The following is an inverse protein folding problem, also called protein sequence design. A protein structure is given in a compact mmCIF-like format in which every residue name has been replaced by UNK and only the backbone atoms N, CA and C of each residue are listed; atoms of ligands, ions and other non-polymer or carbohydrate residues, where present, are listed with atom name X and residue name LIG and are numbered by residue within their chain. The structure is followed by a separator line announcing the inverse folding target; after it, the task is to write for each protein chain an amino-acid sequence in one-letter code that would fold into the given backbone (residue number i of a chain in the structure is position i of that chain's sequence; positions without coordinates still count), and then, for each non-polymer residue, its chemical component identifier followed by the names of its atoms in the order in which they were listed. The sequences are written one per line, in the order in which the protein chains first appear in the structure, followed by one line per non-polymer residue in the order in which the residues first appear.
data_IF_447070320450
#
_entry.id   IF_447070320450
#
_cell.length_a   1.000
_cell.length_b   1.000
_cell.length_c   1.000
_cell.angle_alpha   90.00
_cell.angle_beta   90.00
_cell.angle_gamma   90.00
#
_symmetry.space_group_name_H-M   'P 1'
#
loop_
_entity.id
_entity.type
_entity.pdbx_description
1 polymer ?
#
# COMPACT_ATOMS: atom_id res chain seq x y z
N UNK A 1 -0.17 4.45 -19.97
CA UNK A 1 -1.28 3.62 -20.42
C UNK A 1 -1.00 2.75 -19.55
N UNK A 2 -1.78 2.30 -18.54
CA UNK A 2 -1.49 1.09 -17.63
C UNK A 2 -1.61 -0.06 -18.19
N UNK A 3 -0.58 -0.66 -17.84
CA UNK A 3 -0.15 -2.20 -19.01
C UNK A 3 -1.28 -3.42 -18.73
N UNK A 4 -0.79 -3.98 -19.34
CA UNK A 4 -2.16 -5.23 -19.60
C UNK A 4 -2.19 -6.08 -17.88
N UNK A 5 -2.10 -5.96 -16.92
CA UNK A 5 -1.31 -6.54 -15.86
C UNK A 5 -2.01 -6.03 -15.00
N UNK A 6 -2.72 -5.05 -15.01
CA UNK A 6 -4.18 -4.56 -14.28
C UNK A 6 -4.99 -5.19 -14.72
N UNK A 7 -5.80 -5.54 -15.45
CA UNK A 7 -6.74 -5.74 -15.68
C UNK A 7 -7.24 -7.91 -15.85
N UNK A 8 -6.10 -8.18 -15.51
CA UNK A 8 -6.33 -9.66 -15.14
C UNK A 8 -6.15 -10.07 -14.08
N UNK A 9 -6.80 -10.87 -12.95
CA UNK A 9 -7.65 -10.74 -11.93
C UNK A 9 -5.72 -11.39 -11.29
N UNK A 10 -5.46 -12.40 -11.86
CA UNK A 10 -4.17 -13.05 -11.54
C UNK A 10 -3.19 -12.09 -11.82
N UNK A 11 -2.62 -11.72 -12.69
CA UNK A 11 -1.57 -10.76 -12.64
C UNK A 11 -1.54 -9.74 -11.51
N UNK A 12 -3.02 -9.24 -11.74
CA UNK A 12 -3.68 -7.45 -10.10
C UNK A 12 -3.23 -8.42 -9.29
N UNK A 13 -3.47 -9.50 -8.67
CA UNK A 13 -3.38 -10.39 -7.39
C UNK A 13 -2.03 -10.29 -7.23
N UNK A 14 -1.16 -10.95 -8.33
CA UNK A 14 0.45 -10.98 -7.94
C UNK A 14 1.22 -9.57 -7.78
N UNK A 15 0.17 -8.39 -8.30
CA UNK A 15 1.04 -7.17 -7.64
C UNK A 15 0.99 -7.02 -5.94
N UNK A 16 -0.67 -7.50 -5.74
CA UNK A 16 -0.67 -6.95 -4.85
C UNK A 16 -0.34 -7.69 -3.43
N UNK A 17 -0.03 -9.70 -3.77
CA UNK A 17 0.47 -10.57 -3.04
C UNK A 17 2.09 -9.55 -2.84
N UNK A 18 2.84 -9.53 -4.07
CA UNK A 18 4.02 -9.43 -4.20
C UNK A 18 4.19 -7.85 -3.58
N UNK A 19 3.53 -7.25 -3.45
CA UNK A 19 3.81 -5.94 -2.63
C UNK A 19 3.24 -5.57 -0.92
N UNK A 20 2.26 -6.88 -0.79
CA UNK A 20 2.43 -6.79 0.42
C UNK A 20 3.37 -7.57 1.51
N UNK A 21 3.67 -8.90 0.51
CA UNK A 21 4.72 -10.08 0.87
C UNK A 21 5.93 -9.06 1.35
N UNK A 22 6.83 -8.01 0.74
CA UNK A 22 7.51 -7.30 0.69
C UNK A 22 7.83 -6.53 1.74
N UNK A 23 6.43 -5.23 1.95
CA UNK A 23 6.29 -4.82 2.90
C UNK A 23 6.31 -5.46 4.65
N UNK A 24 5.71 -6.26 4.27
CA UNK A 24 5.70 -7.28 5.47
C UNK A 24 7.47 -7.62 6.01
N UNK A 25 7.57 -8.25 5.15
CA UNK A 25 9.39 -8.33 5.19
C UNK A 25 10.33 -7.08 5.79
N UNK A 26 10.02 -6.21 5.09
CA UNK A 26 10.74 -4.73 5.43
C UNK A 26 10.26 -4.13 6.67
N UNK A 27 8.98 -4.69 7.10
CA UNK A 27 8.75 -3.69 8.69
C UNK A 27 9.18 -5.06 9.58
N UNK A 28 9.33 -6.00 9.45
CA UNK A 28 10.24 -6.99 9.97
C UNK A 28 11.27 -6.92 9.76
N UNK A 29 12.33 -6.57 8.97
CA UNK A 29 13.82 -5.98 9.19
C UNK A 29 13.88 -4.71 9.82
N UNK A 30 13.07 -4.18 9.72
CA UNK A 30 13.06 -2.72 10.64
C UNK A 30 13.03 -2.54 12.56
N UNK A 31 12.39 -3.91 12.61
CA UNK A 31 12.02 -4.77 13.82
C UNK A 31 12.85 -4.84 14.62
N UNK A 32 13.80 -6.32 13.56
CA UNK A 32 14.58 -6.96 14.21
C UNK A 32 16.00 -5.89 14.17
N UNK A 33 16.15 -5.04 13.57
CA UNK A 33 17.40 -4.16 13.78
C UNK A 33 16.83 -3.54 15.43
N UNK A 34 16.25 -2.87 15.09
CA UNK A 34 16.14 -2.17 16.44
C UNK A 34 15.79 -3.22 17.77
N UNK A 35 15.42 -4.15 17.34
CA UNK A 35 15.93 -5.37 18.70
C UNK A 35 17.12 -5.81 19.03
N UNK A 36 17.68 -5.58 17.63
CA UNK A 36 19.31 -5.78 18.27
C UNK A 36 19.93 -4.56 18.79
N UNK A 37 19.38 -3.29 18.69
CA UNK A 37 19.89 -1.93 18.37
C UNK A 37 20.70 -1.69 18.12
N UNK A 38 21.07 -1.89 16.72
CA UNK A 38 21.18 -1.35 15.55
C UNK A 38 20.35 -0.07 14.86
N UNK A 39 20.37 1.22 15.67
CA UNK A 39 19.18 2.23 15.42
C UNK A 39 19.96 2.78 13.80
N UNK A 40 20.93 3.35 13.94
CA UNK A 40 21.30 3.84 12.87
C UNK A 40 20.89 3.49 11.82
N UNK A 41 21.16 1.51 11.72
CA UNK A 41 20.48 0.69 10.61
C UNK A 41 19.23 0.86 10.53
N UNK A 42 18.51 0.65 11.38
CA UNK A 42 16.89 0.71 11.70
C UNK A 42 16.34 1.54 10.74
N UNK A 43 17.22 3.07 11.27
CA UNK A 43 16.34 3.91 10.42
C UNK A 43 16.34 4.12 9.19
N UNK A 44 17.85 3.55 9.18
CA UNK A 44 17.84 3.74 7.18
C UNK A 44 16.82 2.70 6.76
N UNK A 45 16.82 1.26 7.20
CA UNK A 45 15.52 0.29 6.90
C UNK A 45 14.59 0.85 6.73
N UNK A 46 13.98 1.93 8.00
CA UNK A 46 12.45 2.53 7.81
C UNK A 46 12.34 3.58 6.93
N UNK A 47 13.34 4.61 6.66
CA UNK A 47 13.97 5.02 5.08
C UNK A 47 13.61 4.60 3.64
N UNK A 48 14.17 3.29 3.77
CA UNK A 48 13.84 2.74 2.22
C UNK A 48 12.77 1.89 2.35
N UNK A 49 11.90 1.53 3.62
CA UNK A 49 10.66 1.22 3.90
C UNK A 49 9.72 2.01 3.26
N UNK A 50 9.39 3.29 3.86
CA UNK A 50 8.55 4.46 3.14
C UNK A 50 8.71 4.63 1.56
N UNK A 51 9.98 4.35 1.27
CA UNK A 51 10.28 4.30 -0.28
C UNK A 51 9.68 3.26 -1.12
N UNK A 52 9.68 2.13 -0.10
CA UNK A 52 8.96 0.86 -0.95
C UNK A 52 7.52 1.15 -1.28
N UNK A 53 7.07 1.69 0.44
CA UNK A 53 5.37 2.20 -0.10
C UNK A 53 5.22 3.26 -1.10
N UNK A 54 6.06 3.82 -1.45
CA UNK A 54 6.23 4.81 -2.68
C UNK A 54 5.81 4.63 -3.84
N UNK A 55 7.00 4.00 -3.99
CA UNK A 55 7.39 3.32 -5.53
C UNK A 55 6.67 2.08 -5.74
N UNK A 56 6.18 0.81 -4.69
CA UNK A 56 5.56 -0.18 -5.31
C UNK A 56 4.24 -0.27 -5.30
N UNK A 57 3.73 0.24 -3.96
CA UNK A 57 2.53 -0.24 -3.42
C UNK A 57 1.63 1.41 -3.82
N UNK A 58 2.02 2.57 -3.59
CA UNK A 58 1.52 3.61 -3.58
C UNK A 58 1.47 3.87 -5.34
N UNK A 59 2.64 4.14 -6.35
CA UNK A 59 2.54 3.80 -7.33
C UNK A 59 1.87 3.05 -8.18
N UNK A 60 1.06 1.87 -7.59
CA UNK A 60 0.58 0.85 -8.37
C UNK A 60 -1.00 1.68 -8.20
N UNK A 61 -1.56 1.86 -7.18
CA UNK A 61 -2.67 2.71 -6.68
C UNK A 61 -2.96 3.73 -7.58
N UNK A 62 -1.90 4.76 -8.15
CA UNK A 62 -1.67 5.49 -8.84
C UNK A 62 -2.61 5.27 -10.41
N UNK A 63 -1.87 4.10 -10.66
CA UNK A 63 -1.81 3.25 -11.92
C UNK A 63 -3.39 3.11 -12.04
N UNK A 64 -4.29 3.11 -11.06
CA UNK A 64 -5.54 1.98 -10.73
C UNK A 64 -6.17 3.41 -11.24
N UNK A 65 -5.82 4.19 -9.97
CA UNK A 65 -6.55 5.79 -9.89
C UNK A 65 -6.53 6.20 -11.57
N UNK A 66 -5.74 6.39 -12.18
CA UNK A 66 -5.22 7.31 -13.23
C UNK A 66 -6.11 6.28 -14.74
N UNK A 67 -6.68 5.02 -14.69
CA UNK A 67 -7.33 4.55 -15.80
C UNK A 67 -8.02 3.22 -15.33
N UNK A 68 -7.78 2.63 -14.43
CA UNK A 68 -8.49 1.12 -14.43
C UNK A 68 -9.59 1.49 -13.81
N UNK A 69 -10.22 2.02 -12.61
CA UNK A 69 -11.05 2.40 -12.13
C UNK A 69 -11.97 3.36 -13.03
N UNK A 70 -11.47 4.13 -13.60
CA UNK A 70 -13.09 5.16 -14.98
C UNK A 70 -13.02 4.35 -15.73
N UNK A 71 -11.85 2.62 -16.50
CA UNK A 71 -12.90 1.83 -17.27
C UNK A 71 -13.76 0.80 -16.23
N UNK A 72 -13.13 0.89 -15.36
CA UNK A 72 -14.35 0.11 -14.66
C UNK A 72 -15.25 0.28 -14.33
N UNK A 73 -15.68 1.89 -13.68
CA UNK A 73 -16.95 2.61 -13.57
C UNK A 73 -17.67 2.88 -14.78
N UNK A 74 -16.92 3.05 -15.81
CA UNK A 74 -17.73 3.15 -17.41
C UNK A 74 -17.81 2.42 -17.78
N UNK A 75 -17.38 1.24 -17.62
CA UNK A 75 -18.05 -0.59 -18.40
C UNK A 75 -19.58 -0.54 -17.20
N UNK A 76 -19.48 -0.35 -16.32
CA UNK A 76 -20.58 -0.51 -15.03
C UNK A 76 -20.76 0.44 -14.06
N UNK A 77 -22.00 1.63 -14.22
CA UNK A 77 -22.10 2.31 -13.31
C UNK A 77 -22.66 1.73 -11.80
N UNK A 78 -22.87 0.98 -11.86
CA UNK A 78 -23.08 0.67 -10.29
C UNK A 78 -21.61 0.34 -9.79
N UNK A 79 -20.34 0.19 -10.25
CA UNK A 79 -19.14 0.12 -9.13
C UNK A 79 -19.12 1.65 -8.84
N UNK A 80 -19.56 2.68 -8.86
CA UNK A 80 -19.08 4.17 -8.70
C UNK A 80 -18.71 4.40 -7.60
N UNK A 81 -19.35 3.62 -6.58
CA UNK A 81 -19.44 3.93 -4.70
C UNK A 81 -17.98 2.76 -4.59
N UNK A 82 -18.10 1.87 -5.24
CA UNK A 82 -17.47 0.99 -5.05
C UNK A 82 -15.90 1.59 -5.38
N UNK A 83 -15.23 1.95 -6.40
CA UNK A 83 -14.59 2.71 -6.87
C UNK A 83 -14.12 3.73 -6.00
N UNK A 84 -15.26 4.86 -5.35
CA UNK A 84 -15.00 5.80 -4.15
C UNK A 84 -14.27 5.07 -3.43
N UNK A 85 -14.54 4.06 -2.93
CA UNK A 85 -14.25 3.42 -1.63
C UNK A 85 -12.98 3.45 -1.52
N UNK A 86 -12.49 2.32 -3.11
CA UNK A 86 -11.04 1.57 -2.81
C UNK A 86 -10.10 2.96 -2.84
N UNK A 87 -10.64 4.17 -3.72
CA UNK A 87 -10.14 5.44 -4.03
C UNK A 87 -9.49 6.15 -2.80
N UNK A 88 -10.56 5.90 -1.41
CA UNK A 88 -10.34 6.52 -0.60
C UNK A 88 -9.58 5.58 0.46
N UNK A 89 -9.40 4.49 0.51
CA UNK A 89 -8.44 3.46 1.00
C UNK A 89 -7.13 4.17 0.76
N UNK A 90 -6.62 3.58 -0.97
CA UNK A 90 -5.45 4.59 -1.30
C UNK A 90 -5.19 5.53 -0.72
N UNK A 91 -6.36 6.84 -0.69
CA UNK A 91 -6.05 8.06 0.47
C UNK A 91 -5.72 8.02 1.75
N UNK A 92 -6.05 6.72 2.03
CA UNK A 92 -5.80 6.31 3.38
C UNK A 92 -4.21 5.97 3.49
N UNK A 93 -3.64 5.37 3.10
CA UNK A 93 -2.38 4.39 2.75
C UNK A 93 -1.58 6.31 2.49
N UNK A 94 -1.83 7.15 1.39
CA UNK A 94 -0.77 8.05 0.81
C UNK A 94 -0.98 8.82 2.69
N UNK A 95 -1.88 8.70 3.31
CA UNK A 95 -2.27 9.86 4.90
C UNK A 95 -1.34 9.40 5.64
N UNK A 96 -1.08 8.16 5.96
CA UNK A 96 -0.21 7.19 6.73
C UNK A 96 0.97 7.18 6.30
N UNK A 97 1.27 7.36 5.14
CA UNK A 97 3.29 7.23 4.99
C UNK A 97 3.74 8.48 4.90
N UNK A 98 2.83 9.78 4.71
CA UNK A 98 3.32 11.18 5.07
C UNK A 98 3.18 11.61 6.11
N UNK A 99 2.64 10.54 7.51
CA UNK A 99 2.85 10.87 8.94
C UNK A 99 3.78 10.17 9.21
N UNK A 100 4.08 8.94 9.00
CA UNK A 100 5.23 8.41 9.13
C UNK A 100 6.96 9.25 8.94
N UNK A 101 6.88 9.85 7.89
CA UNK A 101 7.70 10.53 7.07
C UNK A 101 7.80 11.45 8.12
N UNK A 102 6.79 12.47 8.46
CA UNK A 102 7.44 13.80 9.39
C UNK A 102 7.81 12.97 10.98
N UNK A 103 7.07 12.28 11.22
CA UNK A 103 7.24 11.53 12.47
C UNK A 103 8.59 11.03 12.46
N UNK A 104 9.16 10.51 11.39
CA UNK A 104 10.77 9.68 11.37
C UNK A 104 11.52 11.16 11.35
N UNK A 105 10.98 12.20 10.25
CA UNK A 105 12.11 13.22 10.64
C UNK A 105 12.31 14.01 11.84
N UNK A 106 11.34 14.08 12.40
CA UNK A 106 10.82 15.26 13.35
C UNK A 106 11.29 14.36 14.50
N UNK A 107 10.85 13.33 14.99
CA UNK A 107 11.21 12.17 16.77
C UNK A 107 11.96 11.12 16.25
N UNK A 108 12.28 11.18 14.86
CA UNK A 108 13.12 8.99 14.69
C UNK A 108 12.39 8.18 15.08
N UNK A 109 12.99 7.15 14.76
CA UNK A 109 12.68 5.66 14.59
C UNK A 109 11.65 5.27 15.60
N UNK A 110 10.22 6.03 16.50
CA UNK A 110 9.73 5.57 17.25
C UNK A 110 9.12 4.73 17.42
N UNK A 111 8.00 3.74 18.79
CA UNK A 111 7.14 3.00 18.88
C UNK A 111 5.78 3.36 17.79
N UNK A 112 5.94 4.55 17.78
CA UNK A 112 4.54 5.27 17.09
C UNK A 112 4.73 5.48 15.58
N UNK A 113 6.38 5.42 14.73
CA UNK A 113 6.57 5.14 13.64
C UNK A 113 6.35 3.64 13.24
N UNK A 114 6.53 2.54 14.09
CA UNK A 114 5.99 1.26 13.88
C UNK A 114 4.60 1.25 13.64
N UNK A 115 3.61 1.73 15.04
CA UNK A 115 2.10 1.52 14.88
C UNK A 115 1.90 1.71 13.58
N UNK A 116 2.16 2.91 12.88
CA UNK A 116 2.08 3.40 11.60
C UNK A 116 2.17 2.16 10.44
N UNK A 117 3.22 2.15 10.59
CA UNK A 117 3.88 0.73 9.35
C UNK A 117 2.62 -0.63 9.59
N UNK A 118 2.56 -1.09 10.63
CA UNK A 118 1.63 -2.02 10.74
C UNK A 118 0.40 -1.65 10.41
N UNK A 119 -0.17 -0.31 10.71
CA UNK A 119 -1.42 -0.15 10.20
C UNK A 119 -1.59 0.00 8.69
N UNK A 120 -0.42 0.55 8.29
CA UNK A 120 -0.24 0.51 6.44
C UNK A 120 -0.29 -0.76 6.08
N UNK A 121 0.15 -1.76 6.68
CA UNK A 121 -0.07 -3.47 6.54
C UNK A 121 -1.06 -3.91 6.49
N UNK A 122 -1.64 -3.64 7.53
CA UNK A 122 -3.51 -4.04 7.55
C UNK A 122 -4.87 -2.90 6.64
N UNK A 123 -4.43 -2.11 6.30
CA UNK A 123 -5.40 -1.24 5.38
C UNK A 123 -5.14 -1.67 4.03
N UNK A 124 -3.37 -2.23 3.83
CA UNK A 124 -3.14 -2.47 2.39
C UNK A 124 -3.52 -4.13 2.41
N UNK A 125 -3.68 -4.74 2.87
CA UNK A 125 -4.28 -6.19 3.12
C UNK A 125 -5.73 -6.22 2.94
N UNK A 126 -6.69 -5.46 3.37
CA UNK A 126 -7.93 -5.09 3.65
C UNK A 126 -8.52 -4.63 2.38
N UNK A 127 -7.76 -3.58 1.38
CA UNK A 127 -7.80 -3.12 0.67
C UNK A 127 -7.63 -3.57 -0.86
N UNK A 128 -6.88 -4.68 -0.91
CA UNK A 128 -6.09 -5.86 -2.05
C UNK A 128 -7.35 -6.59 -2.33
N UNK A 129 -7.44 -7.32 -1.13
CA UNK A 129 -8.70 -8.79 -0.91
C UNK A 129 -9.92 -7.59 -1.44
N UNK A 130 -10.53 -6.69 -1.05
CA UNK A 130 -11.62 -6.19 -1.30
C UNK A 130 -11.49 -5.76 -2.63
N UNK A 131 -10.86 -5.10 -2.82
CA UNK A 131 -10.55 -4.68 -4.68
C UNK A 131 -10.58 -5.87 -5.86
N UNK A 132 -9.83 -6.74 -5.28
CA UNK A 132 -9.78 -8.51 -6.04
C UNK A 132 -11.57 -8.87 -6.12
N UNK A 133 -11.87 -8.66 -4.97
CA UNK A 133 -13.41 -9.60 -4.72
C UNK A 133 -14.64 -8.41 -5.36
N UNK A 134 -14.34 -6.86 -5.04
CA UNK A 134 -15.91 -6.12 -5.83
C UNK A 134 -15.59 -5.80 -7.41
N UNK A 135 -14.04 -5.72 -7.87
CA UNK A 135 -14.19 -5.52 -8.96
C UNK A 135 -13.73 -6.77 -10.02
N UNK A 136 -13.19 -8.26 -9.47
CA UNK A 136 -13.12 -8.92 -10.46
C UNK A 136 -13.89 -10.31 -10.40
N UNK A 137 -14.87 -10.50 -8.85
CA UNK A 137 -15.50 -11.36 -8.80
C UNK A 137 -16.71 -11.19 -9.43
N UNK A 138 -17.41 -12.20 -10.24
CA UNK A 138 -18.82 -11.94 -11.04
C UNK A 138 -19.46 -12.40 -9.79
N UNK A 139 -20.59 -11.44 -9.80
CA UNK A 139 -21.50 -11.16 -8.48
C UNK A 139 -22.57 -12.61 -9.04
#
# INVERSE_FOLDING_TARGET
MPGPSLRQLHAHHAIHQGGLSGAVAKTEEVEELLEAKEFEVARQAAEHLIEYWETRIISHADAEEDGFYQEMAGKNPNLQDTVLRLTRDHELLRIIVKDVKALLAEEGLTPEVLHQFHALLVVNAIHSRDEERLLFEEA
#
